data_IF_626249079882
#
_entry.id   IF_626249079882
#
_cell.length_a   1.000
_cell.length_b   1.000
_cell.length_c   1.000
_cell.angle_alpha   90.00
_cell.angle_beta   90.00
_cell.angle_gamma   90.00
#
_symmetry.space_group_name_H-M   'P 1'
#
loop_
_entity.id
_entity.type
_entity.pdbx_description
1 polymer ?
#
# COMPACT_ATOMS: atom_id res chain seq x y z
N UNK A 1 -17.71 -39.08 -14.43
CA UNK A 1 -16.77 -37.82 -14.81
C UNK A 1 -16.73 -36.62 -13.51
N UNK A 2 -15.61 -37.07 -13.12
CA UNK A 2 -15.26 -35.57 -12.52
C UNK A 2 -15.30 -34.32 -12.85
N UNK A 3 -16.36 -33.46 -12.36
CA UNK A 3 -16.42 -32.02 -13.04
C UNK A 3 -15.27 -31.43 -12.84
N UNK A 4 -15.04 -30.79 -14.22
CA UNK A 4 -13.71 -29.56 -13.85
C UNK A 4 -13.65 -28.00 -12.61
N UNK A 5 -15.41 -28.29 -12.17
CA UNK A 5 -15.41 -27.51 -11.20
C UNK A 5 -14.76 -28.78 -9.63
N UNK A 6 -14.80 -29.61 -9.32
CA UNK A 6 -14.54 -30.37 -8.40
C UNK A 6 -12.99 -30.70 -8.48
N UNK A 7 -12.55 -30.85 -9.75
CA UNK A 7 -10.52 -30.58 -9.76
C UNK A 7 -9.86 -29.21 -9.57
N UNK A 8 -10.72 -27.87 -9.76
CA UNK A 8 -10.07 -26.89 -9.06
C UNK A 8 -9.84 -26.56 -7.93
N UNK A 9 -10.51 -26.96 -6.63
CA UNK A 9 -10.35 -27.11 -5.34
C UNK A 9 -9.17 -27.91 -4.52
N UNK A 10 -9.24 -29.21 -5.59
CA UNK A 10 -8.05 -30.37 -5.23
C UNK A 10 -7.35 -29.66 -5.72
N UNK A 11 -6.32 -29.16 -6.95
CA UNK A 11 -5.58 -28.64 -7.40
C UNK A 11 -4.81 -27.94 -6.08
N UNK A 12 -5.68 -26.88 -5.77
CA UNK A 12 -5.07 -25.25 -4.68
C UNK A 12 -4.58 -26.62 -3.33
N UNK A 13 -5.54 -27.32 -2.89
CA UNK A 13 -5.60 -28.23 -2.00
C UNK A 13 -3.73 -28.40 -2.05
N UNK A 14 -4.20 -29.40 -2.98
CA UNK A 14 -2.21 -30.02 -3.25
C UNK A 14 -1.11 -29.10 -3.43
N UNK A 15 -1.72 -27.81 -3.98
CA UNK A 15 -0.22 -27.13 -4.43
C UNK A 15 -0.11 -26.25 -2.78
N UNK A 16 -1.14 -26.35 -1.90
CA UNK A 16 -0.85 -25.88 -0.21
C UNK A 16 -0.18 -26.80 0.38
N UNK A 17 -0.52 -28.01 0.01
CA UNK A 17 0.32 -29.51 0.96
C UNK A 17 1.61 -29.72 0.14
N UNK A 18 1.88 -29.19 -1.44
CA UNK A 18 3.18 -29.33 -1.45
C UNK A 18 4.43 -28.16 -0.88
N UNK A 19 3.47 -27.13 -0.78
CA UNK A 19 3.85 -25.79 0.07
C UNK A 19 4.51 -26.12 1.46
N UNK A 20 3.73 -26.84 1.95
CA UNK A 20 4.34 -27.24 3.68
C UNK A 20 4.65 -28.25 3.73
N UNK A 21 4.95 -29.01 2.68
CA UNK A 21 6.22 -30.18 2.89
C UNK A 21 7.68 -29.63 2.32
N UNK A 22 7.51 -28.84 1.48
CA UNK A 22 8.39 -27.92 1.16
C UNK A 22 9.73 -27.48 1.62
N UNK A 23 8.66 -26.32 2.71
CA UNK A 23 9.26 -25.71 3.10
C UNK A 23 9.29 -26.02 4.59
N UNK A 24 8.46 -26.71 4.99
CA UNK A 24 8.27 -27.12 6.85
C UNK A 24 7.96 -25.68 7.84
N UNK A 25 8.17 -26.12 8.94
CA UNK A 25 8.08 -25.04 9.94
C UNK A 25 9.45 -24.29 9.88
N UNK A 26 10.83 -24.40 9.51
CA UNK A 26 11.89 -23.91 9.71
C UNK A 26 11.75 -23.06 8.30
N UNK A 27 11.42 -23.43 6.75
CA UNK A 27 11.45 -22.46 6.05
C UNK A 27 10.07 -21.82 5.72
N UNK A 28 9.06 -21.55 6.60
CA UNK A 28 8.08 -21.10 6.85
C UNK A 28 8.72 -19.79 7.57
N UNK A 29 9.20 -20.27 8.87
CA UNK A 29 9.80 -19.34 10.02
C UNK A 29 10.66 -18.53 9.07
N UNK A 30 11.44 -18.65 8.32
CA UNK A 30 12.65 -17.76 7.71
C UNK A 30 12.60 -16.81 6.64
N UNK A 31 11.14 -17.57 5.65
CA UNK A 31 10.06 -16.77 5.07
C UNK A 31 9.51 -15.44 5.45
N UNK A 32 9.05 -16.24 6.99
CA UNK A 32 8.18 -14.49 7.63
C UNK A 32 9.51 -14.08 8.12
N UNK A 33 10.24 -14.07 8.93
CA UNK A 33 11.75 -13.11 9.56
C UNK A 33 12.17 -12.52 8.59
N UNK A 34 12.57 -12.75 6.95
CA UNK A 34 13.09 -12.15 6.15
C UNK A 34 11.70 -11.30 5.80
N UNK A 35 10.33 -11.11 5.69
CA UNK A 35 9.23 -10.52 5.64
C UNK A 35 9.29 -9.41 6.26
N UNK A 36 9.60 -9.34 7.76
CA UNK A 36 9.24 -8.65 8.81
C UNK A 36 10.58 -8.00 8.94
N UNK A 37 11.84 -8.68 8.56
CA UNK A 37 12.98 -7.53 8.52
C UNK A 37 13.13 -6.40 7.58
N UNK A 38 12.68 -6.98 6.54
CA UNK A 38 12.15 -5.87 5.62
C UNK A 38 10.98 -5.27 5.67
N UNK A 39 10.24 -5.22 6.43
CA UNK A 39 8.66 -4.79 6.70
C UNK A 39 9.60 -3.57 7.77
N UNK A 40 9.94 -3.87 8.99
CA UNK A 40 10.90 -2.77 9.95
C UNK A 40 11.96 -1.95 9.11
N UNK A 41 12.70 -2.00 8.52
CA UNK A 41 13.57 -1.45 7.84
C UNK A 41 12.79 -0.33 6.83
N UNK A 42 11.88 -0.99 5.89
CA UNK A 42 10.97 0.57 4.88
C UNK A 42 10.06 0.84 6.18
N UNK A 43 9.68 0.72 6.92
CA UNK A 43 9.15 1.52 8.39
C UNK A 43 9.90 2.51 8.99
N UNK A 44 11.04 2.03 9.43
CA UNK A 44 11.98 2.99 9.77
C UNK A 44 12.58 3.83 8.94
N UNK A 45 12.53 3.60 7.59
CA UNK A 45 12.83 4.65 6.52
C UNK A 45 12.00 5.71 6.49
N UNK A 46 10.86 5.16 6.49
CA UNK A 46 9.24 6.49 6.12
C UNK A 46 8.84 7.65 6.96
N UNK A 47 9.48 6.44 8.49
CA UNK A 47 9.50 7.39 9.22
C UNK A 47 10.61 8.55 9.66
N UNK A 48 11.67 8.11 8.70
CA UNK A 48 12.82 9.30 9.19
C UNK A 48 12.11 10.31 8.10
N UNK A 49 11.02 10.24 6.87
CA UNK A 49 10.61 11.04 6.08
C UNK A 49 9.93 12.20 7.09
N UNK A 50 10.39 13.63 6.24
CA UNK A 50 9.49 14.58 6.85
C UNK A 50 8.26 14.68 6.84
N UNK A 51 7.14 14.26 6.46
CA UNK A 51 5.44 14.53 6.45
C UNK A 51 5.17 12.93 6.79
N UNK A 52 5.91 12.02 7.12
CA UNK A 52 5.29 11.34 7.76
C UNK A 52 5.69 11.07 9.51
N UNK A 53 4.10 10.05 9.77
CA UNK A 53 4.17 9.57 10.77
C UNK A 53 3.94 8.22 10.52
N UNK A 54 5.04 7.15 11.37
CA UNK A 54 4.33 5.67 11.71
C UNK A 54 3.18 5.49 12.57
N UNK A 55 2.09 4.57 12.37
CA UNK A 55 0.88 4.76 13.04
C UNK A 55 0.90 4.04 14.38
N UNK A 56 2.14 2.86 14.12
CA UNK A 56 2.60 2.01 15.57
C UNK A 56 4.26 2.15 15.62
N UNK A 57 5.13 2.63 16.44
CA UNK A 57 5.70 2.48 16.82
C UNK A 57 7.20 0.68 16.34
N UNK A 58 6.41 -0.23 16.74
CA UNK A 58 6.61 -1.14 16.52
C UNK A 58 6.03 -2.62 15.42
N UNK A 59 6.57 -2.42 14.75
CA UNK A 59 6.53 -3.99 13.19
C UNK A 59 6.40 -5.10 14.01
N UNK A 60 5.26 -5.76 14.23
CA UNK A 60 5.33 -7.44 14.26
C UNK A 60 5.01 -8.08 13.61
N UNK A 61 4.16 -7.60 12.88
CA UNK A 61 4.06 -8.33 11.44
C UNK A 61 4.72 -7.81 10.11
N UNK A 62 4.60 -8.07 8.89
CA UNK A 62 5.35 -8.11 7.92
C UNK A 62 4.05 -6.96 7.06
N UNK A 63 3.72 -6.07 8.09
CA UNK A 63 2.78 -5.18 8.00
C UNK A 63 2.52 -4.08 8.77
N UNK A 64 2.47 -2.64 7.64
CA UNK A 64 2.29 -1.35 8.71
C UNK A 64 1.87 -1.00 7.87
N UNK A 65 1.37 0.32 8.61
CA UNK A 65 0.58 1.76 8.28
C UNK A 65 1.31 2.63 8.65
N UNK A 66 1.43 4.32 7.64
CA UNK A 66 1.39 5.51 8.31
C UNK A 66 0.95 6.44 7.17
N UNK A 67 0.76 7.62 8.28
CA UNK A 67 -0.41 8.47 7.67
C UNK A 67 0.81 10.38 7.32
N UNK A 68 -0.31 11.24 6.57
CA UNK A 68 0.67 12.33 6.90
C UNK A 68 0.53 12.85 8.45
N UNK A 69 1.66 14.04 8.60
CA UNK A 69 1.65 14.15 10.23
C UNK A 69 0.22 15.37 9.80
N UNK A 70 -0.24 15.62 10.68
CA UNK A 70 -1.84 16.69 10.41
C UNK A 70 -1.41 18.16 10.23
N UNK A 71 -0.62 18.66 10.32
CA UNK A 71 -0.06 19.84 10.34
C UNK A 71 0.31 20.18 8.47
N UNK A 72 1.30 18.98 8.28
CA UNK A 72 1.90 18.80 6.80
C UNK A 72 0.38 18.72 5.69
N UNK A 73 -0.11 17.73 6.82
CA UNK A 73 -1.56 17.25 5.44
C UNK A 73 -2.80 18.42 5.17
N UNK A 74 -2.60 19.54 6.54
CA UNK A 74 -3.50 20.64 6.51
C UNK A 74 -2.98 21.99 5.31
N UNK A 75 -1.52 22.04 5.11
CA UNK A 75 -0.38 22.85 4.07
C UNK A 75 -0.45 22.40 3.23
N UNK A 76 0.16 20.87 2.71
CA UNK A 76 -0.07 20.33 1.47
C UNK A 76 -1.03 20.10 0.13
N UNK A 77 -0.98 21.09 -1.09
CA UNK A 77 -1.69 20.62 -2.31
C UNK A 77 -1.98 19.42 -2.60
N UNK A 78 -1.83 18.02 -1.92
CA UNK A 78 -1.89 16.78 -2.43
C UNK A 78 -2.30 15.98 -0.99
N UNK A 79 -2.87 14.83 -2.02
CA UNK A 79 -3.33 13.69 -0.32
C UNK A 79 -2.28 12.70 -0.61
N UNK A 80 -2.63 11.38 0.26
CA UNK A 80 -1.98 10.08 0.22
C UNK A 80 -2.65 9.25 -1.36
N UNK A 81 -3.75 10.09 -1.39
CA UNK A 81 -4.20 9.32 -2.62
C UNK A 81 -3.91 9.75 -3.95
N UNK A 82 -3.19 10.99 -4.07
CA UNK A 82 -2.46 11.40 -5.35
C UNK A 82 -0.97 10.48 -5.00
N UNK A 83 -0.40 10.26 -3.69
CA UNK A 83 0.54 9.72 -3.51
C UNK A 83 0.73 7.91 -4.50
N UNK A 84 -0.40 7.31 -3.75
CA UNK A 84 -1.00 6.33 -3.93
C UNK A 84 -1.17 6.08 -5.73
N UNK A 85 -2.02 7.15 -6.64
CA UNK A 85 -1.46 7.36 -8.14
C UNK A 85 0.20 7.37 -8.88
N UNK A 86 0.59 8.09 -7.90
CA UNK A 86 2.16 8.64 -8.52
C UNK A 86 2.75 6.98 -8.02
N UNK A 87 2.58 6.11 -7.37
CA UNK A 87 3.18 5.45 -7.00
C UNK A 87 2.65 4.11 -7.81
N UNK A 88 1.94 4.07 -8.44
CA UNK A 88 0.64 3.04 -9.41
C UNK A 88 1.61 3.12 -10.58
N UNK A 89 2.40 4.30 -10.90
CA UNK A 89 2.15 4.72 -12.24
C UNK A 89 3.66 3.97 -12.46
N UNK A 90 4.23 3.79 -11.51
CA UNK A 90 5.62 3.23 -11.48
C UNK A 90 5.44 1.28 -11.46
N UNK A 91 4.10 1.04 -10.86
CA UNK A 91 3.88 -0.73 -10.81
C UNK A 91 3.42 -0.87 -9.20
N UNK A 92 3.51 0.12 -8.31
CA UNK A 92 3.33 -0.43 -6.78
C UNK A 92 2.04 -0.28 -6.05
N UNK A 93 1.65 -1.36 -5.92
CA UNK A 93 0.29 -1.63 -5.20
C UNK A 93 -0.05 -1.01 -3.79
N UNK A 94 0.55 0.44 -3.41
CA UNK A 94 0.32 0.95 -1.88
C UNK A 94 -1.21 1.52 -1.50
N UNK A 95 -1.96 0.92 -0.74
CA UNK A 95 -3.12 1.75 -0.81
C UNK A 95 -3.50 2.81 -0.01
N UNK A 96 -4.22 3.73 -0.15
CA UNK A 96 -4.49 4.81 0.73
C UNK A 96 -5.91 4.58 0.91
N UNK A 97 -6.48 4.34 2.02
CA UNK A 97 -7.62 4.70 2.73
C UNK A 97 -7.83 5.37 4.07
N UNK A 98 -9.23 5.66 4.67
CA UNK A 98 -9.90 5.89 5.69
C UNK A 98 -9.74 4.93 6.49
N UNK A 99 -9.68 4.91 7.88
CA UNK A 99 -9.73 4.44 8.96
C UNK A 99 -10.82 4.52 8.91
N UNK A 100 -11.48 3.20 10.06
CA UNK A 100 -13.39 2.99 9.99
C UNK A 100 -13.78 4.43 11.23
N UNK A 101 -15.14 3.67 11.33
CA UNK A 101 -15.90 4.77 12.15
C UNK A 101 -15.51 5.36 13.49
N UNK A 102 -15.40 6.54 13.48
CA UNK A 102 -14.76 7.56 14.39
C UNK A 102 -13.33 8.20 14.48
N UNK A 103 -12.78 7.32 13.19
CA UNK A 103 -11.46 7.44 12.90
C UNK A 103 -11.31 7.94 11.43
N UNK A 104 -12.37 8.39 10.88
CA UNK A 104 -12.83 9.03 9.23
C UNK A 104 -11.29 9.51 8.46
N UNK A 105 -11.30 10.94 9.24
CA UNK A 105 -10.42 12.18 9.21
C UNK A 105 -9.13 11.24 8.72
N UNK A 106 -8.95 10.28 9.44
CA UNK A 106 -7.65 9.44 9.23
C UNK A 106 -7.15 9.02 8.17
N UNK A 107 -6.71 9.86 6.66
CA UNK A 107 -6.36 8.80 6.01
C UNK A 107 -4.67 8.35 5.84
N UNK A 108 -4.52 7.11 5.68
CA UNK A 108 -3.60 6.02 5.81
C UNK A 108 -3.10 5.57 4.37
N UNK A 109 -1.69 5.06 4.79
CA UNK A 109 -1.25 4.10 3.10
C UNK A 109 -0.65 2.77 4.24
N UNK A 110 -0.78 2.04 3.52
CA UNK A 110 -0.36 0.35 3.96
C UNK A 110 0.46 -0.26 3.10
N UNK A 111 1.51 -0.65 3.58
CA UNK A 111 1.89 -1.86 2.84
C UNK A 111 2.61 -2.69 3.41
N UNK A 112 2.67 -3.67 2.78
CA UNK A 112 2.60 -5.53 3.02
C UNK A 112 3.63 -6.04 2.33
N UNK A 113 4.52 -6.29 3.18
CA UNK A 113 6.05 -7.30 2.61
C UNK A 113 5.06 -8.59 2.55
N UNK A 114 5.31 -9.18 1.32
CA UNK A 114 5.25 -10.63 1.09
C UNK A 114 6.32 -11.47 0.37
N UNK A 115 6.31 -12.75 0.72
CA UNK A 115 7.36 -13.68 0.55
C UNK A 115 7.98 -13.05 -0.78
N UNK A 116 9.25 -12.87 -1.72
CA UNK A 116 10.33 -12.85 -2.80
C UNK A 116 10.19 -11.08 -2.61
N UNK A 117 9.76 -10.22 -2.16
CA UNK A 117 10.32 -8.27 -2.02
C UNK A 117 11.26 -8.62 -1.75
N UNK A 118 12.68 -8.24 -2.02
CA UNK A 118 13.95 -8.28 -1.42
C UNK A 118 14.53 -7.11 -0.73
N UNK A 119 15.36 -6.91 -0.43
CA UNK A 119 15.75 -5.22 0.07
C UNK A 119 16.02 -4.14 -1.24
N UNK A 120 16.20 -4.94 -1.90
CA UNK A 120 16.59 -3.78 -3.38
C UNK A 120 15.31 -3.24 -3.93
N UNK A 121 14.18 -4.13 -3.77
CA UNK A 121 13.34 -3.25 -4.69
C UNK A 121 12.46 -2.53 -3.10
N UNK A 122 12.39 -2.77 -1.64
CA UNK A 122 12.43 -1.67 -0.97
C UNK A 122 13.05 -0.38 -0.91
N UNK A 123 14.20 -0.81 -1.34
CA UNK A 123 15.09 0.56 -1.59
C UNK A 123 14.38 1.92 -2.62
N UNK A 124 14.21 0.66 -3.96
CA UNK A 124 13.53 0.79 -5.06
C UNK A 124 12.42 2.04 -4.88
N UNK A 125 11.19 1.07 -3.91
CA UNK A 125 9.91 1.71 -3.51
C UNK A 125 10.52 2.89 -2.79
N UNK A 126 11.34 3.17 -1.81
CA UNK A 126 11.72 3.82 -1.19
C UNK A 126 12.30 5.41 -2.12
N UNK A 127 12.75 4.99 -2.95
CA UNK A 127 13.26 5.86 -4.04
C UNK A 127 12.20 6.78 -4.63
N UNK A 128 11.06 6.15 -5.11
CA UNK A 128 9.89 6.06 -6.00
C UNK A 128 8.98 7.09 -4.78
N UNK A 129 8.90 6.78 -3.83
CA UNK A 129 7.71 7.76 -2.80
C UNK A 129 9.03 8.83 -2.60
N UNK A 130 10.13 9.00 -2.55
CA UNK A 130 10.95 10.33 -2.42
C UNK A 130 10.72 11.16 -3.53
N UNK A 131 10.32 10.46 -4.83
CA UNK A 131 10.54 10.94 -5.91
C UNK A 131 9.07 11.80 -6.10
N UNK A 132 8.45 10.80 -6.10
CA UNK A 132 6.78 11.65 -6.13
C UNK A 132 6.31 12.22 -4.98
N UNK A 133 7.20 12.41 -3.98
CA UNK A 133 6.81 13.65 -2.86
C UNK A 133 7.18 15.02 -3.38
N UNK A 134 8.50 14.91 -4.12
CA UNK A 134 9.16 16.12 -4.55
C UNK A 134 8.59 16.38 -5.76
N UNK A 135 7.80 15.81 -6.31
CA UNK A 135 6.78 15.81 -8.01
C UNK A 135 5.61 16.68 -7.10
N UNK A 136 5.00 16.44 -6.30
CA UNK A 136 3.51 16.93 -5.31
C UNK A 136 3.62 17.97 -4.69
N UNK A 137 4.99 18.02 -4.40
CA UNK A 137 5.72 19.69 -3.57
C UNK A 137 5.49 20.57 -4.44
N UNK A 138 6.15 20.39 -5.99
CA UNK A 138 6.38 21.37 -6.95
C UNK A 138 4.74 21.85 -7.35
N UNK A 139 3.79 20.95 -6.97
CA UNK A 139 2.80 21.84 -7.65
C UNK A 139 2.16 22.78 -7.30
N UNK A 140 1.63 24.04 -8.01
CA UNK A 140 0.92 25.18 -7.94
C UNK A 140 -0.38 25.37 -7.71
N UNK A 141 -0.76 24.18 -7.28
CA UNK A 141 -2.29 24.09 -7.42
C UNK A 141 -2.52 22.99 -6.60
N UNK A 142 -3.51 23.11 -5.64
CA UNK A 142 -4.20 21.91 -5.30
C UNK A 142 -4.71 20.85 -6.31
N UNK A 143 -4.35 19.29 -5.69
CA UNK A 143 -5.27 18.68 -6.65
C UNK A 143 -6.74 18.11 -6.42
N UNK A 144 -6.90 17.58 -7.70
CA UNK A 144 -8.42 17.96 -7.71
C UNK A 144 -8.97 16.71 -6.09
N UNK A 145 -8.10 15.93 -6.33
CA UNK A 145 -8.22 14.97 -4.53
C UNK A 145 -8.38 15.76 -3.32
N UNK A 146 -7.24 16.54 -3.24
CA UNK A 146 -7.50 17.89 -2.42
C UNK A 146 -8.65 18.45 -1.87
N UNK A 147 -8.80 19.57 -3.07
CA UNK A 147 -10.03 20.00 -3.69
C UNK A 147 -12.03 19.46 -2.97
N UNK A 148 -11.47 17.87 -3.09
CA UNK A 148 -12.37 17.48 -3.04
C UNK A 148 -12.91 16.96 -1.28
N UNK A 149 -11.57 16.81 -0.84
CA UNK A 149 -11.56 16.45 0.46
C UNK A 149 -11.92 17.92 1.01
N UNK A 150 -11.68 19.09 0.81
CA UNK A 150 -11.84 20.40 1.41
C UNK A 150 -13.54 20.74 1.20
N UNK A 151 -13.96 19.82 0.08
CA UNK A 151 -15.59 20.62 -0.19
C UNK A 151 -16.56 18.76 0.48
N UNK A 152 -15.80 18.23 1.36
CA UNK A 152 -16.31 17.59 1.82
C UNK A 152 -17.25 16.24 1.06
N UNK A 153 -16.90 16.26 0.17
CA UNK A 153 -17.26 15.70 -1.15
C UNK A 153 -16.62 13.66 -0.74
N UNK A 154 -17.44 12.67 -1.02
CA UNK A 154 -16.77 11.34 -0.90
C UNK A 154 -15.86 11.08 -1.71
N UNK A 155 -14.52 10.64 -1.41
CA UNK A 155 -13.18 9.96 -2.04
C UNK A 155 -13.41 9.45 -3.25
N UNK A 156 -14.42 8.61 -2.80
CA UNK A 156 -15.06 7.29 -4.05
C UNK A 156 -15.68 7.74 -5.01
N UNK A 157 -16.05 8.49 -5.09
CA UNK A 157 -16.09 9.13 -6.84
C UNK A 157 -15.31 9.33 -7.63
N UNK A 158 -14.18 9.49 -7.07
CA UNK A 158 -12.98 10.40 -8.21
C UNK A 158 -11.72 9.12 -8.21
N UNK A 159 -11.77 7.99 -7.56
CA UNK A 159 -10.83 6.91 -8.20
C UNK A 159 -11.00 5.94 -9.06
N UNK A 160 -12.42 5.81 -9.15
CA UNK A 160 -12.84 5.02 -10.84
C UNK A 160 -13.12 5.42 -11.99
N UNK A 161 -12.78 6.84 -12.16
CA UNK A 161 -12.83 7.67 -13.41
C UNK A 161 -11.92 6.79 -14.34
N UNK A 162 -10.99 6.80 -13.66
CA UNK A 162 -9.91 6.23 -15.11
C UNK A 162 -9.88 5.20 -15.66
N UNK A 163 -10.96 4.60 -16.18
CA UNK A 163 -10.51 3.53 -17.42
C UNK A 163 -11.48 2.43 -17.53
N UNK A 164 -12.95 2.82 -17.08
CA UNK A 164 -13.44 1.66 -17.68
C UNK A 164 -14.63 2.55 -18.69
N UNK A 165 -14.35 2.31 -19.99
CA UNK A 165 -14.60 2.23 -21.19
C UNK A 165 -15.54 1.51 -21.45
N UNK A 166 -16.89 1.69 -20.37
CA UNK A 166 -17.99 0.41 -21.04
C UNK A 166 -18.04 0.83 -22.68
N UNK A 167 -17.86 -0.13 -23.50
CA UNK A 167 -18.55 -0.40 -24.76
C UNK A 167 -20.05 -0.64 -24.69
N UNK A 168 -20.56 0.35 -24.69
CA UNK A 168 -22.01 -0.33 -24.63
C UNK A 168 -22.30 -0.98 -26.04
N UNK A 169 -22.55 -1.85 -26.64
CA UNK A 169 -23.21 -2.25 -27.46
C UNK A 169 -24.94 -2.34 -27.34
#
# INVERSE_FOLDING_TARGET
TLSLHDALPISQILGQYYQFIRLGFQGYKEVQYNSLTIAKYIHDEIGKMAPFVNYSDEVVNPLFIWYLKPEYARAAKWTLYDLQDKLSQHGWMVPAYTLPSKLEDYVVMRVVVRQGFSRDMADMLLGDIKNAITELEKLDYPTPTRMAQEKNLPVETKIFNHGCRTHKK
#
